data_IF_066319731436
#
_entry.id   IF_066319731436
#
_cell.length_a   1.000
_cell.length_b   1.000
_cell.length_c   1.000
_cell.angle_alpha   90.00
_cell.angle_beta   90.00
_cell.angle_gamma   90.00
#
_symmetry.space_group_name_H-M   'P 1'
#
loop_
_entity.id
_entity.type
_entity.pdbx_description
1 polymer ?
#
# COMPACT_ATOMS: atom_id res chain seq x y z
N UNK A 1 26.49 12.24 22.60
CA UNK A 1 26.87 12.35 21.39
C UNK A 1 26.06 12.34 20.28
N UNK A 2 25.81 13.50 19.77
CA UNK A 2 24.69 13.66 19.09
C UNK A 2 25.39 12.95 17.30
N UNK A 3 24.46 12.29 16.82
CA UNK A 3 24.85 11.63 15.73
C UNK A 3 24.98 12.87 14.50
N UNK A 4 26.37 12.79 13.88
CA UNK A 4 26.72 13.68 13.12
C UNK A 4 25.84 14.15 11.55
N UNK A 5 25.41 14.69 11.78
CA UNK A 5 24.82 15.29 10.58
C UNK A 5 25.25 15.42 9.45
N UNK A 6 26.25 14.88 8.80
CA UNK A 6 26.59 14.67 7.73
C UNK A 6 26.26 13.15 6.86
N UNK A 7 26.01 11.88 7.78
CA UNK A 7 25.50 11.24 7.44
C UNK A 7 24.40 10.84 6.37
N UNK A 8 23.14 11.78 6.83
CA UNK A 8 21.90 11.93 6.45
C UNK A 8 22.09 12.00 5.00
N UNK A 9 22.52 12.90 4.20
CA UNK A 9 22.94 13.22 3.05
C UNK A 9 22.73 11.88 2.10
N UNK A 10 24.06 11.24 2.65
CA UNK A 10 24.17 9.97 1.94
C UNK A 10 23.90 8.87 1.83
N UNK A 11 23.14 8.91 3.12
CA UNK A 11 22.00 7.88 3.62
C UNK A 11 20.58 8.23 2.31
N UNK A 12 20.34 9.27 1.98
CA UNK A 12 19.27 9.54 1.70
C UNK A 12 19.46 9.01 -0.14
N UNK A 13 20.88 9.56 -0.33
CA UNK A 13 21.09 9.34 -1.72
C UNK A 13 21.25 7.75 -2.14
N UNK A 14 21.69 6.83 -1.47
CA UNK A 14 21.75 5.43 -1.36
C UNK A 14 20.37 4.62 -1.39
N UNK A 15 19.04 5.10 -0.37
CA UNK A 15 17.80 5.04 -0.54
C UNK A 15 17.66 5.23 -2.39
N UNK A 16 17.49 6.14 -2.46
CA UNK A 16 17.67 6.64 -3.89
C UNK A 16 17.85 6.02 -4.86
N UNK A 17 18.89 5.57 -5.12
CA UNK A 17 19.88 4.95 -5.99
C UNK A 17 19.56 3.66 -6.28
N UNK A 18 19.06 2.66 -4.78
CA UNK A 18 19.01 1.40 -4.86
C UNK A 18 16.96 1.40 -5.32
N UNK A 19 15.94 2.15 -4.96
CA UNK A 19 14.95 2.51 -5.30
C UNK A 19 15.13 2.66 -6.61
N UNK A 20 15.78 3.77 -7.63
CA UNK A 20 15.75 4.25 -9.26
C UNK A 20 16.40 2.69 -9.89
N UNK A 21 17.39 2.19 -9.37
CA UNK A 21 17.85 0.59 -9.89
C UNK A 21 17.03 -0.07 -9.92
N UNK A 22 15.37 -0.59 -9.09
CA UNK A 22 14.55 -1.24 -8.85
C UNK A 22 13.51 -1.01 -9.68
N UNK A 23 12.88 0.21 -9.60
CA UNK A 23 11.96 0.97 -10.38
C UNK A 23 12.52 1.09 -12.30
N UNK A 24 13.68 1.36 -12.44
CA UNK A 24 14.04 0.98 -13.89
C UNK A 24 14.29 -0.37 -14.55
N UNK A 25 14.47 -0.89 -13.71
CA UNK A 25 14.53 -2.59 -13.92
C UNK A 25 13.25 -3.04 -14.25
N UNK A 26 12.12 -2.75 -13.02
CA UNK A 26 11.28 -3.27 -13.61
C UNK A 26 10.24 -3.01 -14.76
N UNK A 27 10.61 -1.39 -15.23
CA UNK A 27 10.17 -0.77 -16.39
C UNK A 27 10.17 -1.67 -17.80
N UNK A 28 11.75 -1.73 -17.61
CA UNK A 28 12.28 -2.71 -18.71
C UNK A 28 11.60 -4.09 -19.21
N UNK A 29 11.26 -4.90 -17.68
CA UNK A 29 10.64 -5.86 -17.35
C UNK A 29 9.42 -5.82 -17.86
N UNK A 30 8.69 -4.78 -17.45
CA UNK A 30 7.76 -4.58 -17.94
C UNK A 30 7.12 -4.58 -19.83
N UNK A 31 7.63 -4.13 -20.27
CA UNK A 31 7.91 -3.79 -21.42
C UNK A 31 8.46 -5.06 -21.94
N UNK A 32 9.54 -5.50 -22.08
CA UNK A 32 9.67 -6.90 -21.98
C UNK A 32 9.19 -7.76 -22.16
N UNK A 33 7.92 -8.52 -20.92
CA UNK A 33 7.25 -8.99 -20.55
C UNK A 33 6.11 -9.02 -21.21
N UNK A 34 5.97 -7.97 -21.68
CA UNK A 34 3.97 -7.26 -22.55
C UNK A 34 4.76 -7.64 -24.02
N UNK A 35 5.59 -7.46 -24.88
CA UNK A 35 5.78 -8.10 -26.22
C UNK A 35 6.38 -8.96 -26.30
N UNK A 36 7.05 -9.57 -24.92
CA UNK A 36 6.86 -11.17 -25.57
C UNK A 36 5.76 -12.31 -25.31
N UNK A 37 4.84 -11.75 -24.60
CA UNK A 37 3.86 -11.89 -23.93
C UNK A 37 2.53 -12.33 -25.03
N UNK A 38 2.30 -10.64 -25.84
CA UNK A 38 1.90 -10.66 -27.00
C UNK A 38 2.28 -11.83 -27.59
N UNK A 39 3.51 -11.36 -28.56
CA UNK A 39 4.27 -12.08 -29.85
C UNK A 39 4.45 -13.75 -29.42
N UNK A 40 4.52 -13.72 -28.69
CA UNK A 40 4.62 -15.63 -27.95
C UNK A 40 3.11 -16.18 -27.62
N UNK A 41 2.44 -15.53 -27.70
CA UNK A 41 1.22 -15.89 -27.13
C UNK A 41 1.13 -16.36 -26.10
N UNK A 42 1.55 -16.03 -24.87
CA UNK A 42 1.12 -16.08 -23.47
C UNK A 42 0.42 -15.10 -22.69
N UNK A 43 -0.81 -16.09 -22.11
CA UNK A 43 -1.46 -15.21 -21.53
C UNK A 43 -1.08 -15.13 -20.36
N UNK A 44 -0.35 -15.95 -19.51
CA UNK A 44 0.20 -15.60 -18.13
C UNK A 44 1.08 -14.43 -17.85
N UNK A 45 1.78 -14.56 -19.31
CA UNK A 45 3.00 -13.36 -19.46
C UNK A 45 2.83 -12.31 -19.31
N UNK A 46 1.39 -12.14 -20.39
CA UNK A 46 0.09 -10.75 -20.26
C UNK A 46 -0.03 -10.21 -19.17
N UNK A 47 -0.91 -11.63 -18.06
CA UNK A 47 -1.33 -11.26 -16.66
C UNK A 47 -0.17 -10.89 -16.11
N UNK A 48 1.18 -11.31 -16.40
CA UNK A 48 2.06 -11.03 -15.60
C UNK A 48 2.81 -9.58 -15.30
N UNK A 49 2.93 -9.16 -16.67
CA UNK A 49 3.13 -7.85 -17.25
C UNK A 49 2.30 -7.05 -16.82
N UNK A 50 0.70 -7.20 -16.59
CA UNK A 50 -0.13 -6.17 -16.23
C UNK A 50 0.35 -5.92 -14.90
N UNK A 51 0.51 -7.28 -13.96
CA UNK A 51 1.06 -7.36 -13.02
C UNK A 51 2.54 -6.25 -12.13
N UNK A 52 2.87 -6.42 -13.21
CA UNK A 52 4.54 -5.31 -13.09
C UNK A 52 4.28 -3.95 -13.53
N UNK A 53 2.91 -3.21 -14.29
CA UNK A 53 2.12 -2.27 -14.89
C UNK A 53 1.68 -1.54 -13.77
N UNK A 54 0.93 -2.60 -13.04
CA UNK A 54 0.11 -2.22 -11.49
C UNK A 54 1.21 -1.81 -10.78
N UNK A 55 1.70 -2.24 -10.67
CA UNK A 55 2.75 -2.14 -9.02
C UNK A 55 3.59 -0.54 -9.73
N UNK A 56 3.88 -0.68 -10.96
CA UNK A 56 4.93 0.82 -11.40
C UNK A 56 3.51 2.00 -11.61
N UNK A 57 2.32 1.88 -11.95
CA UNK A 57 1.22 2.82 -11.97
C UNK A 57 1.80 3.02 -10.11
N UNK A 58 1.09 1.85 -9.06
CA UNK A 58 0.97 2.73 -8.14
C UNK A 58 2.22 3.46 -7.43
N UNK A 59 3.44 3.24 -7.74
CA UNK A 59 4.74 3.87 -7.55
C UNK A 59 4.04 5.45 -7.90
N UNK A 60 3.79 5.29 -9.29
CA UNK A 60 3.71 6.69 -9.76
C UNK A 60 2.40 7.62 -9.23
N UNK A 61 1.50 7.02 -8.79
CA UNK A 61 0.01 7.80 -8.08
C UNK A 61 1.14 8.17 -6.84
N UNK A 62 1.51 7.00 -5.84
CA UNK A 62 2.11 7.53 -4.78
C UNK A 62 3.08 8.52 -4.67
N UNK A 63 3.49 8.84 -5.51
CA UNK A 63 4.47 10.03 -5.83
C UNK A 63 3.40 11.63 -6.50
N UNK A 64 2.68 11.03 -6.86
CA UNK A 64 1.44 12.61 -7.54
C UNK A 64 0.61 13.07 -6.01
N UNK A 65 0.23 11.76 -5.18
CA UNK A 65 -0.75 12.56 -4.56
C UNK A 65 -0.11 12.84 -3.02
N UNK A 66 1.21 12.37 -2.85
CA UNK A 66 2.27 12.39 -1.81
C UNK A 66 2.64 14.25 -1.65
N UNK A 67 2.27 14.77 -3.03
CA UNK A 67 2.70 15.97 -3.39
C UNK A 67 1.35 16.65 -2.74
N UNK A 68 0.11 16.12 -3.53
CA UNK A 68 -1.39 16.82 -3.64
C UNK A 68 -1.38 17.25 -2.18
N UNK A 69 -1.69 15.42 -1.41
CA UNK A 69 -2.12 15.44 0.04
C UNK A 69 -1.31 16.04 1.06
N UNK A 70 -0.09 16.45 0.96
CA UNK A 70 0.88 17.39 1.35
C UNK A 70 0.82 18.59 1.49
N UNK A 71 -0.42 19.59 0.49
CA UNK A 71 -0.96 20.91 0.54
C UNK A 71 -1.20 21.51 1.83
N UNK A 72 -1.40 22.07 2.64
CA UNK A 72 -1.98 22.84 3.64
C UNK A 72 -3.36 22.95 3.50
N UNK A 73 -4.36 23.02 4.30
CA UNK A 73 -5.41 23.97 4.23
C UNK A 73 -5.53 25.22 3.39
N UNK A 74 -6.23 25.28 2.94
CA UNK A 74 -7.08 26.06 1.88
C UNK A 74 -8.36 26.51 1.88
N UNK A 75 -8.40 27.58 0.65
CA UNK A 75 -10.11 27.95 1.42
C UNK A 75 -10.96 27.02 0.87
N UNK A 76 -10.80 26.14 0.13
CA UNK A 76 -11.89 25.37 -0.51
C UNK A 76 -11.83 23.61 -0.02
N UNK A 77 -10.27 23.46 0.74
CA UNK A 77 -9.91 22.35 1.82
C UNK A 77 -10.13 22.72 3.23
N UNK A 78 -10.67 22.97 3.90
CA UNK A 78 -10.66 23.33 5.55
C UNK A 78 -9.74 22.28 6.64
N UNK A 79 -9.71 21.02 5.84
CA UNK A 79 -8.90 20.21 6.60
C UNK A 79 -7.97 19.46 5.87
N UNK A 80 -7.65 20.51 5.13
CA UNK A 80 -5.84 19.94 4.03
C UNK A 80 -6.75 19.14 2.84
N UNK A 81 -5.34 18.58 2.02
CA UNK A 81 -5.52 17.16 1.00
C UNK A 81 -5.37 16.05 1.05
N UNK A 82 -5.32 15.61 2.66
CA UNK A 82 -4.62 14.21 3.05
C UNK A 82 -5.94 13.34 2.28
N UNK A 83 -7.00 13.25 2.35
CA UNK A 83 -8.00 11.97 1.43
C UNK A 83 -8.33 12.38 -0.26
N UNK A 84 -7.19 13.12 -0.35
CA UNK A 84 -6.84 12.77 -2.09
C UNK A 84 -5.62 11.35 -2.23
N UNK A 85 -5.02 11.59 -1.57
CA UNK A 85 -4.58 10.05 -1.14
C UNK A 85 -5.42 8.84 -0.87
N UNK A 86 -6.01 9.02 -0.25
CA UNK A 86 -7.33 7.96 -0.15
C UNK A 86 -8.01 7.51 -1.43
N UNK A 87 -8.32 8.85 -1.99
CA UNK A 87 -9.17 8.95 -3.28
C UNK A 87 -8.12 8.17 -4.52
N UNK A 88 -7.12 8.47 -4.19
CA UNK A 88 -6.55 7.43 -5.81
C UNK A 88 -6.08 5.90 -4.94
N UNK A 89 -6.00 5.77 -3.79
CA UNK A 89 -5.91 4.24 -3.45
C UNK A 89 -6.98 3.68 -4.40
N UNK A 90 -8.38 3.98 -3.54
CA UNK A 90 -9.22 3.37 -3.97
C UNK A 90 -9.31 3.22 -5.43
N UNK A 91 -9.25 4.19 -6.36
CA UNK A 91 -9.14 3.99 -7.65
C UNK A 91 -8.23 3.30 -8.29
N UNK A 92 -7.20 3.14 -7.68
CA UNK A 92 -6.28 2.09 -8.21
C UNK A 92 -6.90 0.91 -7.64
N UNK A 93 -7.31 0.29 -6.78
CA UNK A 93 -7.81 -0.73 -5.93
C UNK A 93 -9.11 -1.04 -7.48
N UNK A 94 -10.05 -0.54 -7.49
CA UNK A 94 -11.02 -0.46 -8.29
C UNK A 94 -10.21 -1.30 -10.02
N UNK A 95 -9.56 -0.45 -10.53
CA UNK A 95 -9.10 -0.50 -11.57
C UNK A 95 -8.13 -2.04 -11.15
N UNK A 96 -7.69 -2.32 -10.37
CA UNK A 96 -6.86 -3.23 -10.41
C UNK A 96 -7.76 -4.87 -10.32
N UNK A 97 -8.60 -4.53 -9.60
CA UNK A 97 -9.79 -5.50 -8.94
C UNK A 97 -10.12 -5.62 -10.73
N UNK A 98 -10.79 -4.77 -11.06
CA UNK A 98 -11.69 -4.88 -12.70
C UNK A 98 -10.74 -5.67 -13.00
N UNK A 99 -9.41 -5.34 -13.63
CA UNK A 99 -8.34 -6.06 -14.51
C UNK A 99 -8.41 -7.47 -14.16
N UNK A 100 -8.30 -7.76 -12.80
CA UNK A 100 -7.83 -9.34 -12.26
C UNK A 100 -8.95 -9.82 -12.40
N UNK A 101 -10.13 -9.67 -12.28
CA UNK A 101 -11.43 -10.40 -12.57
C UNK A 101 -11.39 -10.42 -14.23
N UNK A 102 -11.23 -9.35 -15.04
CA UNK A 102 -11.48 -9.87 -16.48
C UNK A 102 -10.37 -10.80 -16.61
N UNK A 103 -8.79 -10.74 -16.31
CA UNK A 103 -7.96 -11.90 -16.21
C UNK A 103 -8.18 -13.31 -16.34
N UNK A 104 -9.05 -13.36 -14.88
CA UNK A 104 -9.18 -14.65 -14.04
C UNK A 104 -10.65 -15.10 -15.31
N UNK A 105 -11.76 -14.28 -15.24
CA UNK A 105 -13.10 -14.96 -16.27
C UNK A 105 -12.42 -14.79 -17.88
N UNK A 106 -11.43 -14.57 -18.15
CA UNK A 106 -10.26 -14.80 -19.48
C UNK A 106 -9.64 -16.47 -19.10
N UNK A 107 -9.14 -16.74 -18.18
CA UNK A 107 -8.32 -18.24 -18.12
C UNK A 107 -9.19 -19.11 -17.92
N UNK A 108 -10.77 -18.59 -16.73
CA UNK A 108 -11.48 -20.11 -16.42
C UNK A 108 -11.86 -19.99 -17.24
N UNK A 109 -12.44 -19.19 -18.97
CA UNK A 109 -13.25 -19.78 -20.39
C UNK A 109 -12.49 -20.10 -21.02
N UNK A 110 -10.84 -20.25 -21.02
CA UNK A 110 -9.72 -20.89 -21.31
C UNK A 110 -9.44 -22.46 -21.12
N UNK A 111 -9.65 -22.11 -20.02
CA UNK A 111 -9.60 -24.06 -19.53
C UNK A 111 -10.68 -24.57 -19.69
N UNK A 112 -12.41 -24.23 -19.57
CA UNK A 112 -13.39 -24.62 -19.86
C UNK A 112 -13.32 -24.82 -21.93
N UNK A 113 -12.52 -24.23 -22.48
CA UNK A 113 -12.59 -24.19 -23.99
C UNK A 113 -11.96 -25.16 -24.15
N UNK A 114 -10.99 -25.14 -23.84
CA UNK A 114 -10.01 -26.51 -23.82
C UNK A 114 -10.69 -27.95 -23.72
N UNK A 115 -11.48 -28.08 -21.97
CA UNK A 115 -11.85 -28.96 -22.12
C UNK A 115 -12.69 -29.69 -22.82
N UNK A 116 -14.06 -28.79 -23.61
CA UNK A 116 -15.01 -28.75 -24.49
C UNK A 116 -14.51 -29.41 -25.71
N UNK A 117 -13.09 -28.78 -25.64
CA UNK A 117 -12.87 -29.19 -27.52
C UNK A 117 -13.43 -27.91 -28.41
N UNK A 118 -13.67 -26.87 -27.96
CA UNK A 118 -14.67 -25.61 -28.35
C UNK A 118 -13.08 -24.46 -28.94
N UNK A 119 -12.10 -24.85 -27.94
CA UNK A 119 -11.13 -23.80 -27.98
C UNK A 119 -9.64 -24.59 -27.95
N UNK A 120 -8.95 -24.13 -29.17
CA UNK A 120 -7.68 -24.13 -29.47
C UNK A 120 -6.67 -22.96 -28.89
N UNK A 121 -6.20 -23.37 -27.99
CA UNK A 121 -4.82 -22.05 -27.56
C UNK A 121 -3.37 -22.97 -28.16
N UNK A 122 -2.90 -21.79 -28.96
CA UNK A 122 -1.21 -21.72 -29.34
C UNK A 122 -0.62 -21.94 -28.32
N UNK A 123 0.51 -22.81 -28.70
CA UNK A 123 1.51 -23.16 -27.78
C UNK A 123 2.56 -21.69 -27.26
N UNK A 124 2.29 -21.28 -26.03
CA UNK A 124 3.55 -20.69 -25.52
C UNK A 124 4.92 -20.49 -26.46
N UNK A 125 5.40 -19.61 -27.40
CA UNK A 125 6.98 -19.84 -27.84
C UNK A 125 8.01 -20.00 -26.48
N UNK A 126 8.91 -20.72 -26.49
CA UNK A 126 10.05 -20.48 -25.88
C UNK A 126 10.51 -19.65 -25.89
N UNK A 127 10.24 -18.45 -26.62
CA UNK A 127 11.19 -16.98 -26.08
C UNK A 127 9.82 -16.44 -24.81
N UNK A 128 8.99 -16.96 -24.77
CA UNK A 128 8.59 -16.64 -23.19
C UNK A 128 9.04 -17.25 -21.86
N UNK A 129 9.26 -18.46 -21.93
CA UNK A 129 9.94 -19.19 -20.98
C UNK A 129 11.30 -18.43 -20.83
N UNK A 130 11.98 -18.04 -21.70
CA UNK A 130 13.28 -16.98 -21.30
C UNK A 130 12.96 -16.19 -20.97
N UNK A 131 12.82 -15.21 -21.11
CA UNK A 131 12.03 -13.97 -20.37
C UNK A 131 11.28 -14.36 -19.46
N UNK A 132 10.49 -15.39 -19.19
CA UNK A 132 9.68 -15.54 -17.60
C UNK A 132 10.70 -16.25 -16.92
N UNK A 133 11.96 -17.05 -17.34
CA UNK A 133 13.04 -17.34 -16.03
C UNK A 133 14.09 -16.37 -16.10
N UNK A 134 14.26 -15.12 -16.85
CA UNK A 134 15.54 -14.37 -16.91
C UNK A 134 14.74 -13.17 -15.74
N UNK A 135 13.29 -12.84 -16.19
CA UNK A 135 12.50 -12.13 -15.05
C UNK A 135 12.41 -12.15 -13.78
N UNK A 136 12.13 -13.72 -13.66
CA UNK A 136 12.89 -14.31 -12.01
C UNK A 136 14.12 -14.20 -12.09
N UNK A 137 15.78 -14.58 -12.37
CA UNK A 137 16.36 -14.15 -11.69
C UNK A 137 16.67 -12.57 -11.25
N UNK A 138 16.44 -11.83 -12.47
CA UNK A 138 16.33 -10.36 -12.31
C UNK A 138 15.25 -10.78 -10.70
N UNK A 139 14.28 -10.28 -10.70
CA UNK A 139 13.68 -10.00 -9.53
C UNK A 139 14.19 -10.98 -7.96
N UNK A 140 14.57 -12.15 -8.24
CA UNK A 140 14.84 -12.60 -7.30
C UNK A 140 16.98 -12.25 -6.95
N UNK A 141 17.27 -11.52 -7.86
CA UNK A 141 18.69 -10.33 -7.63
C UNK A 141 18.07 -8.78 -6.67
N UNK A 142 17.25 -8.44 -7.42
CA UNK A 142 16.47 -7.17 -6.85
C UNK A 142 16.05 -7.11 -5.54
N UNK A 143 14.85 -8.90 -4.69
CA UNK A 143 14.56 -8.74 -3.84
C UNK A 143 16.09 -8.89 -2.71
N UNK A 144 17.25 -9.91 -3.18
CA UNK A 144 18.03 -9.91 -2.18
C UNK A 144 18.66 -8.49 -2.63
N UNK A 145 19.45 -7.76 -3.47
CA UNK A 145 19.90 -6.67 -2.85
C UNK A 145 19.01 -5.49 -2.44
N UNK A 146 17.68 -5.19 -2.65
CA UNK A 146 17.03 -4.46 -1.99
C UNK A 146 17.01 -4.77 -0.37
N UNK A 147 16.85 -5.94 0.10
CA UNK A 147 16.53 -6.42 1.68
C UNK A 147 18.46 -6.44 1.68
N UNK A 148 19.35 -6.66 1.42
CA UNK A 148 20.80 -6.04 2.09
C UNK A 148 20.66 -4.65 2.59
N UNK A 149 20.04 -3.65 1.34
CA UNK A 149 20.47 -2.16 2.17
C UNK A 149 19.59 -2.02 2.47
N UNK A 150 17.99 -2.43 2.85
CA UNK A 150 17.11 -2.18 3.86
C UNK A 150 17.63 -2.24 5.32
N UNK A 151 18.17 -3.02 5.06
CA UNK A 151 19.13 -3.79 6.90
C UNK A 151 19.90 -2.73 6.91
N UNK A 152 20.91 -2.07 5.90
CA UNK A 152 22.26 -1.48 6.11
C UNK A 152 21.71 -0.27 6.63
N UNK A 153 20.81 0.31 5.71
CA UNK A 153 20.22 1.67 6.27
C UNK A 153 18.83 1.74 7.19
N UNK A 154 18.77 0.55 7.67
CA UNK A 154 18.01 0.56 8.58
C UNK A 154 16.50 1.28 7.79
N UNK A 155 16.07 0.98 6.61
CA UNK A 155 15.07 1.89 5.79
C UNK A 155 13.54 0.80 5.93
N UNK A 156 12.69 0.68 6.57
CA UNK A 156 11.57 0.22 5.90
C UNK A 156 10.87 0.37 4.89
N UNK A 157 11.10 1.32 4.39
CA UNK A 157 10.35 1.60 2.91
C UNK A 157 11.39 0.49 1.90
N UNK A 158 12.59 0.35 2.61
CA UNK A 158 13.26 -0.69 1.20
C UNK A 158 12.78 -1.71 1.78
N UNK A 159 12.59 -2.29 2.78
CA UNK A 159 12.22 -3.38 3.32
C UNK A 159 10.94 -3.63 2.58
N UNK A 160 9.79 -3.06 3.03
CA UNK A 160 8.08 -2.93 1.98
C UNK A 160 8.99 -2.89 0.75
N UNK A 161 9.60 -2.57 0.02
CA UNK A 161 10.07 -2.63 -1.39
C UNK A 161 10.70 -3.78 -2.04
N UNK A 162 11.47 -4.46 -0.97
CA UNK A 162 11.81 -6.09 -1.28
C UNK A 162 10.71 -6.90 -1.11
N UNK A 163 9.92 -6.56 -0.06
CA UNK A 163 8.55 -7.70 0.00
C UNK A 163 7.76 -7.90 -1.02
N UNK A 164 7.44 -6.76 -1.82
CA UNK A 164 6.93 -6.33 -2.97
C UNK A 164 8.09 -7.35 -4.29
N UNK A 165 8.89 -7.23 -4.31
CA UNK A 165 9.81 -8.24 -5.32
C UNK A 165 9.78 -9.56 -5.01
N UNK A 166 9.42 -10.07 -3.53
CA UNK A 166 9.44 -11.24 -3.18
C UNK A 166 8.08 -11.85 -3.74
N UNK A 167 6.89 -11.17 -3.44
CA UNK A 167 5.75 -11.24 -4.08
C UNK A 167 6.11 -11.47 -5.26
N UNK A 168 6.09 -10.89 -6.09
CA UNK A 168 6.53 -11.02 -7.57
C UNK A 168 7.47 -12.15 -7.98
N UNK A 169 8.30 -12.51 -7.21
CA UNK A 169 9.07 -13.64 -7.52
C UNK A 169 8.00 -14.62 -7.47
N UNK A 170 7.38 -14.72 -6.49
CA UNK A 170 6.18 -16.20 -6.35
C UNK A 170 5.18 -16.15 -7.45
N UNK A 171 4.61 -14.65 -7.68
CA UNK A 171 4.18 -14.99 -9.38
C UNK A 171 4.37 -15.69 -10.20
N UNK A 172 5.99 -14.90 -10.62
CA UNK A 172 6.79 -15.24 -11.71
C UNK A 172 7.05 -16.72 -11.61
N UNK A 173 7.32 -17.72 -10.71
CA UNK A 173 7.28 -18.94 -10.23
C UNK A 173 6.29 -19.48 -10.78
N UNK A 174 4.78 -19.39 -10.71
CA UNK A 174 3.81 -20.17 -11.09
C UNK A 174 3.34 -19.50 -12.82
N UNK A 175 4.02 -18.33 -12.94
CA UNK A 175 3.98 -18.35 -14.59
C UNK A 175 5.00 -19.28 -15.57
N UNK A 176 6.35 -19.20 -14.74
CA UNK A 176 6.98 -20.30 -15.07
C UNK A 176 6.91 -21.88 -15.43
N UNK A 177 6.23 -22.38 -14.45
CA UNK A 177 5.37 -23.46 -14.27
C UNK A 177 4.60 -23.43 -15.22
N UNK A 178 3.96 -22.92 -15.38
CA UNK A 178 2.65 -22.80 -16.46
C UNK A 178 2.82 -23.22 -17.76
N UNK A 179 3.85 -21.87 -18.07
CA UNK A 179 4.55 -21.63 -19.51
C UNK A 179 5.62 -23.30 -19.89
N UNK A 180 5.93 -23.81 -18.77
CA UNK A 180 7.38 -24.61 -19.26
C UNK A 180 6.03 -26.06 -19.51
N UNK A 181 4.86 -26.22 -18.33
CA UNK A 181 4.21 -27.22 -18.55
C UNK A 181 3.67 -27.46 -20.03
N UNK A 182 3.19 -26.51 -20.46
CA UNK A 182 2.18 -26.24 -21.83
C UNK A 182 3.64 -26.53 -23.15
N UNK A 183 4.75 -25.91 -22.81
CA UNK A 183 5.50 -26.27 -23.89
C UNK A 183 6.02 -27.90 -23.67
N UNK A 184 6.39 -28.91 -22.84
CA UNK A 184 7.27 -29.47 -22.75
C UNK A 184 6.09 -31.20 -22.22
N UNK A 185 5.46 -30.87 -21.64
CA UNK A 185 4.37 -31.62 -20.84
C UNK A 185 3.11 -31.91 -22.28
N UNK A 186 3.06 -31.27 -23.40
CA UNK A 186 2.07 -31.74 -24.56
C UNK A 186 1.03 -31.05 -24.21
N UNK A 187 -0.12 -31.45 -25.43
CA UNK A 187 -1.38 -30.90 -25.81
C UNK A 187 -2.26 -30.82 -24.27
N UNK A 188 -2.23 -31.59 -23.88
CA UNK A 188 -2.95 -32.42 -22.37
C UNK A 188 -3.20 -31.33 -21.57
N UNK A 189 -1.78 -30.98 -21.60
CA UNK A 189 -1.07 -29.72 -20.23
C UNK A 189 -1.26 -28.57 -20.75
N UNK A 190 -2.01 -27.84 -21.67
CA UNK A 190 -1.87 -26.88 -22.34
C UNK A 190 -2.87 -26.05 -21.87
N UNK A 191 -3.48 -26.37 -20.89
CA UNK A 191 -4.11 -25.61 -19.45
C UNK A 191 -3.86 -25.11 -18.44
N UNK A 192 -2.05 -25.54 -18.28
CA UNK A 192 -1.53 -25.46 -17.36
C UNK A 192 -1.05 -23.68 -17.78
N UNK A 193 -1.17 -23.33 -18.72
CA UNK A 193 -0.94 -22.06 -19.42
C UNK A 193 -1.66 -20.76 -19.04
N UNK A 194 -2.95 -21.07 -19.04
CA UNK A 194 -4.15 -19.60 -18.45
C UNK A 194 -4.14 -20.33 -17.13
N UNK A 195 -4.10 -21.44 -16.62
CA UNK A 195 -4.14 -22.01 -14.94
C UNK A 195 -3.35 -20.68 -14.43
N UNK A 196 -2.19 -20.73 -15.06
CA UNK A 196 -0.66 -19.83 -14.32
C UNK A 196 -1.41 -18.06 -14.31
N UNK A 197 -2.28 -17.72 -15.52
CA UNK A 197 -2.80 -16.34 -16.14
C UNK A 197 -3.84 -16.39 -14.72
N UNK A 198 -4.48 -17.40 -14.44
CA UNK A 198 -5.62 -17.54 -13.20
C UNK A 198 -5.07 -17.26 -12.15
N UNK A 199 -3.83 -17.99 -11.67
CA UNK A 199 -3.19 -17.68 -10.20
C UNK A 199 -2.47 -15.64 -10.35
N UNK A 200 -2.09 -15.86 -11.16
CA UNK A 200 -1.32 -14.41 -11.32
C UNK A 200 -2.49 -13.08 -10.98
N UNK A 201 -3.76 -13.65 -12.04
CA UNK A 201 -5.26 -12.68 -11.65
C UNK A 201 -5.56 -12.54 -10.22
N UNK A 202 -5.34 -13.72 -9.46
CA UNK A 202 -5.86 -14.07 -8.26
C UNK A 202 -4.58 -12.75 -7.58
N UNK A 203 -3.65 -12.49 -7.76
CA UNK A 203 -2.46 -12.15 -6.57
C UNK A 203 -3.32 -10.18 -7.14
N UNK A 204 -3.67 -9.89 -8.40
CA UNK A 204 -3.91 -8.71 -8.90
C UNK A 204 -5.14 -8.47 -8.02
N UNK A 205 -6.02 -8.87 -7.83
CA UNK A 205 -7.11 -9.13 -7.51
C UNK A 205 -6.96 -8.98 -5.50
N UNK A 206 -5.86 -9.77 -5.20
CA UNK A 206 -5.44 -9.70 -3.49
C UNK A 206 -4.86 -8.20 -3.34
N UNK A 207 -3.67 -7.83 -4.38
CA UNK A 207 -3.00 -6.62 -4.47
C UNK A 207 -4.52 -5.19 -4.53
N UNK A 208 -5.27 -5.57 -5.45
CA UNK A 208 -6.72 -4.71 -5.28
C UNK A 208 -7.15 -4.11 -3.83
N UNK A 209 -7.58 -5.27 -3.60
CA UNK A 209 -8.43 -5.47 -2.28
C UNK A 209 -7.42 -5.17 -0.61
N UNK A 210 -5.98 -5.29 -1.11
CA UNK A 210 -5.32 -4.60 0.03
C UNK A 210 -5.23 -3.03 -0.33
N UNK A 211 -5.19 -2.56 -0.78
CA UNK A 211 -5.37 -1.16 -1.16
C UNK A 211 -6.78 -0.41 -0.76
N UNK A 212 -8.09 -1.25 -1.30
CA UNK A 212 -9.51 -0.79 -1.24
C UNK A 212 -9.71 -0.42 0.40
N UNK A 213 -9.52 -2.08 1.06
CA UNK A 213 -9.93 -2.26 2.57
C UNK A 213 -9.75 -1.14 2.92
N UNK A 214 -8.29 -0.71 3.42
CA UNK A 214 -7.87 0.49 4.21
C UNK A 214 -8.40 1.81 3.90
N UNK A 215 -8.22 2.55 2.58
CA UNK A 215 -8.92 3.34 1.88
C UNK A 215 -10.59 3.45 2.07
N UNK A 216 -11.20 1.93 2.10
CA UNK A 216 -12.68 2.13 2.56
C UNK A 216 -13.17 2.42 4.00
N UNK A 217 -12.22 1.92 4.71
CA UNK A 217 -12.20 2.08 6.58
C UNK A 217 -11.78 3.69 6.48
N UNK A 218 -11.02 4.28 6.15
CA UNK A 218 -10.71 5.67 6.25
C UNK A 218 -11.90 6.19 5.56
N UNK A 219 -12.62 6.20 4.26
CA UNK A 219 -13.49 7.06 3.58
C UNK A 219 -14.83 6.90 4.75
N UNK A 220 -15.62 5.56 5.53
CA UNK A 220 -15.94 5.12 6.46
C UNK A 220 -15.79 5.81 7.82
N UNK A 221 -14.58 6.64 7.90
CA UNK A 221 -14.17 6.91 9.26
C UNK A 221 -14.20 6.15 10.32
N UNK A 222 -13.40 4.60 10.29
CA UNK A 222 -13.39 3.86 11.24
C UNK A 222 -12.60 4.76 12.17
N UNK A 223 -12.37 4.08 13.26
CA UNK A 223 -11.19 4.64 14.36
C UNK A 223 -10.31 4.49 14.62
N UNK A 224 -9.07 4.41 14.94
CA UNK A 224 -8.18 3.99 15.28
C UNK A 224 -7.58 2.91 15.35
N UNK A 225 -6.50 2.06 15.61
CA UNK A 225 -6.59 0.77 16.68
C UNK A 225 -6.57 1.00 17.87
N UNK A 226 -6.90 -0.03 18.56
CA UNK A 226 -7.12 0.16 19.99
C UNK A 226 -6.27 0.16 20.77
N UNK A 227 -5.24 0.63 20.17
CA UNK A 227 -3.32 0.15 20.78
C UNK A 227 -3.05 1.77 21.02
N UNK A 228 -3.84 2.71 19.27
CA UNK A 228 -3.49 4.07 19.46
C UNK A 228 -4.41 4.56 20.29
N UNK A 229 -5.66 4.29 20.14
CA UNK A 229 -6.81 4.89 21.23
C UNK A 229 -6.30 4.53 22.70
N UNK A 230 -5.96 3.67 23.07
CA UNK A 230 -4.83 3.21 24.22
C UNK A 230 -3.71 4.31 24.58
N UNK A 231 -3.08 4.66 23.97
CA UNK A 231 -1.39 5.57 24.00
C UNK A 231 -2.28 6.92 23.79
N UNK A 232 -3.60 7.25 23.19
CA UNK A 232 -3.77 8.56 23.34
C UNK A 232 -4.69 8.79 24.76
N UNK A 233 -5.29 7.81 25.27
CA UNK A 233 -6.11 7.66 26.68
C UNK A 233 -4.87 8.23 27.78
N UNK A 234 -3.70 7.34 27.66
CA UNK A 234 -2.49 7.34 28.89
C UNK A 234 -1.91 8.58 28.81
N UNK A 235 -1.85 9.63 27.36
CA UNK A 235 -1.15 10.81 27.31
C UNK A 235 -2.44 11.96 27.52
N UNK A 236 -3.84 12.19 27.74
CA UNK A 236 -4.86 12.87 28.08
C UNK A 236 -4.68 12.72 29.49
N UNK A 237 -5.18 11.62 30.14
CA UNK A 237 -5.07 11.21 31.68
C UNK A 237 -3.99 11.60 32.43
N UNK A 238 -2.79 11.29 31.77
CA UNK A 238 -1.64 11.80 32.63
C UNK A 238 -1.42 12.88 32.78
N UNK A 239 -2.31 13.85 32.01
CA UNK A 239 -2.03 15.69 32.33
C UNK A 239 -2.66 15.90 33.33
N UNK A 240 -1.86 16.90 33.90
CA UNK A 240 -2.19 17.00 35.19
C UNK A 240 -3.38 18.30 35.05
N UNK A 241 -4.69 18.00 36.45
CA UNK A 241 -6.01 18.69 36.18
C UNK A 241 -6.85 18.13 35.24
N UNK A 242 -6.82 17.04 34.42
CA UNK A 242 -7.97 16.61 33.85
C UNK A 242 -8.21 15.40 34.73
N UNK A 243 -9.52 15.16 35.03
CA UNK A 243 -10.25 13.76 35.53
C UNK A 243 -10.69 12.87 35.37
N UNK A 244 -10.65 13.25 33.84
CA UNK A 244 -11.78 12.27 32.91
C UNK A 244 -11.64 12.52 31.67
N UNK A 245 -11.80 11.58 30.52
CA UNK A 245 -12.17 11.51 29.48
C UNK A 245 -14.19 11.00 29.20
N UNK A 246 -14.81 12.06 28.91
CA UNK A 246 -16.42 11.33 28.42
C UNK A 246 -16.68 10.58 27.05
N UNK A 247 -16.10 11.18 26.64
CA UNK A 247 -16.28 10.93 24.79
C UNK A 247 -14.74 11.31 23.91
N UNK A 248 -14.26 9.73 23.30
CA UNK A 248 -13.12 10.19 22.70
C UNK A 248 -13.02 9.65 20.93
N UNK A 249 -13.65 10.43 19.98
CA UNK A 249 -13.73 10.05 18.52
C UNK A 249 -12.26 10.19 17.69
N UNK A 250 -12.01 9.11 17.11
CA UNK A 250 -10.83 9.28 16.63
C UNK A 250 -11.21 8.76 15.02
N UNK A 251 -10.20 8.86 13.96
CA UNK A 251 -10.34 9.02 12.44
C UNK A 251 -8.76 9.39 11.84
N UNK A 252 -8.59 8.08 10.65
CA UNK A 252 -7.39 8.98 9.71
C UNK A 252 -8.17 9.77 9.00
N UNK A 253 -6.92 10.45 8.40
CA UNK A 253 -7.03 11.04 7.16
C UNK A 253 -5.90 11.99 6.29
N UNK A 254 -5.54 10.56 5.53
CA UNK A 254 -4.47 10.05 4.81
C UNK A 254 -3.56 9.80 5.37
N UNK A 255 -2.15 10.04 5.66
CA UNK A 255 -0.72 10.49 6.60
C UNK A 255 -1.07 10.91 8.19
N UNK A 256 -2.03 11.31 8.20
CA UNK A 256 -2.26 12.36 9.66
C UNK A 256 -3.63 11.62 10.55
N UNK A 257 -3.77 12.03 11.37
CA UNK A 257 -4.93 11.42 12.61
C UNK A 257 -5.72 12.62 13.24
N UNK A 258 -7.41 12.42 12.50
CA UNK A 258 -8.18 13.55 13.72
C UNK A 258 -8.61 12.93 15.12
N UNK A 259 -8.28 14.12 16.23
CA UNK A 259 -8.67 13.49 17.29
C UNK A 259 -9.64 14.35 18.04
N UNK A 260 -10.93 14.07 18.82
CA UNK A 260 -11.65 14.66 19.11
C UNK A 260 -11.97 14.31 20.09
N UNK A 261 -12.25 14.95 21.27
CA UNK A 261 -12.38 14.66 23.14
C UNK A 261 -12.72 15.38 23.66
N UNK A 262 -13.55 15.00 24.20
CA UNK A 262 -14.96 15.49 25.42
C UNK A 262 -13.89 15.38 26.89
N UNK A 263 -13.09 16.66 27.56
CA UNK A 263 -12.63 16.34 28.77
C UNK A 263 -12.64 16.82 29.84
N UNK A 264 -12.83 15.90 30.96
CA UNK A 264 -13.37 16.34 31.81
C UNK A 264 -12.23 16.79 32.99
N UNK A 265 -13.22 18.63 33.59
CA UNK A 265 -11.87 19.10 34.58
C UNK A 265 -13.10 19.48 35.79
N UNK A 266 -12.32 20.20 36.72
CA UNK A 266 -13.07 20.83 37.24
C UNK A 266 -13.76 21.66 37.03
N UNK A 267 -15.43 21.64 37.23
CA UNK A 267 -16.38 22.86 37.06
C UNK A 267 -15.90 24.02 37.65
N UNK A 268 -15.84 24.13 38.31
CA UNK A 268 -14.54 25.70 39.04
C UNK A 268 -13.46 26.73 38.32
N UNK A 269 -12.99 25.83 37.02
CA UNK A 269 -11.90 26.02 36.55
C UNK A 269 -12.00 27.16 35.67
N UNK A 270 -11.37 28.14 35.42
CA UNK A 270 -11.49 29.18 34.72
C UNK A 270 -11.53 29.03 33.22
N UNK A 271 -12.35 29.70 31.81
CA UNK A 271 -12.05 29.00 30.86
C UNK A 271 -10.52 29.39 30.19
N UNK A 272 -9.74 30.11 31.17
CA UNK A 272 -8.09 30.40 30.68
C UNK A 272 -7.04 29.20 30.86
N UNK A 273 -7.28 28.85 32.22
CA UNK A 273 -6.80 27.68 32.81
C UNK A 273 -7.19 25.96 31.99
N UNK A 274 -8.48 25.90 31.37
CA UNK A 274 -9.01 25.22 30.55
C UNK A 274 -8.02 24.98 29.49
N UNK A 275 -8.27 25.97 29.11
CA UNK A 275 -7.14 25.83 27.66
C UNK A 275 -6.23 25.96 27.93
N UNK A 276 -5.37 26.52 28.76
CA UNK A 276 -3.95 26.20 29.27
C UNK A 276 -3.33 24.51 29.13
N UNK A 277 -4.87 23.54 29.86
CA UNK A 277 -4.42 22.33 29.79
C UNK A 277 -4.61 22.03 28.00
N UNK A 278 -5.52 22.39 27.48
CA UNK A 278 -5.92 21.63 25.76
C UNK A 278 -4.37 22.08 25.35
N UNK A 279 -4.05 23.19 25.52
CA UNK A 279 -2.94 23.21 24.92
C UNK A 279 -1.36 22.29 25.05
N UNK A 280 -1.74 21.47 26.47
CA UNK A 280 -0.32 21.10 26.80
C UNK A 280 -0.89 19.62 26.22
N UNK A 281 -1.95 19.04 26.11
CA UNK A 281 -2.66 17.84 25.64
C UNK A 281 -2.23 17.72 23.91
N UNK A 282 -2.29 18.91 22.92
CA UNK A 282 -1.84 18.99 22.06
C UNK A 282 -1.01 18.98 21.74
N UNK A 283 -0.05 19.85 22.35
CA UNK A 283 1.65 19.65 22.18
C UNK A 283 2.21 18.43 22.55
N UNK A 284 1.83 17.91 23.04
CA UNK A 284 1.89 16.30 23.48
C UNK A 284 1.28 15.21 22.52
N UNK A 285 0.36 15.35 21.89
CA UNK A 285 -0.02 14.60 21.08
C UNK A 285 0.76 15.05 19.67
N UNK A 286 0.42 16.20 19.31
CA UNK A 286 1.32 16.72 17.95
C UNK A 286 2.60 16.27 18.13
N UNK A 287 3.36 15.88 19.43
CA UNK A 287 4.96 15.46 19.50
C UNK A 287 4.62 14.15 18.82
N UNK A 288 3.45 13.35 19.19
CA UNK A 288 3.57 11.70 19.14
C UNK A 288 3.01 11.04 17.67
N UNK A 289 2.39 12.08 17.54
CA UNK A 289 1.72 12.00 15.89
C UNK A 289 1.90 12.80 15.23
N UNK A 290 2.75 14.12 14.86
CA UNK A 290 3.46 14.94 14.25
C UNK A 290 2.25 15.67 13.86
N UNK A 291 2.99 17.21 13.87
CA UNK A 291 2.23 18.35 13.67
C UNK A 291 1.00 18.41 12.43
N UNK A 292 0.62 17.63 11.71
CA UNK A 292 -0.55 17.52 10.84
C UNK A 292 -2.02 17.20 11.44
N UNK A 293 -1.89 16.28 12.85
CA UNK A 293 -2.73 15.77 13.97
C UNK A 293 -3.73 17.11 13.79
N UNK A 294 -4.89 16.87 13.39
CA UNK A 294 -6.23 17.48 13.41
C UNK A 294 -6.73 17.22 15.49
N UNK A 295 -6.78 18.20 16.23
CA UNK A 295 -7.02 17.53 17.37
C UNK A 295 -8.02 18.65 17.83
N UNK A 296 -9.35 18.58 18.21
CA UNK A 296 -10.71 19.18 18.86
C UNK A 296 -10.61 18.41 20.48
N UNK A 297 -10.70 19.58 21.17
CA UNK A 297 -11.10 19.34 22.91
C UNK A 297 -11.81 20.24 22.63
N UNK A 298 -12.96 19.10 23.58
CA UNK A 298 -14.08 20.02 24.11
C UNK A 298 -13.90 20.24 25.85
N UNK A 299 -14.39 21.17 26.59
CA UNK A 299 -14.01 20.95 28.07
C UNK A 299 -15.29 20.81 28.52
N UNK A 300 -15.29 19.86 29.16
CA UNK A 300 -16.86 19.95 30.20
C UNK A 300 -16.58 19.63 31.85
N UNK A 301 -17.39 20.17 32.66
CA UNK A 301 -17.12 19.70 34.54
C UNK A 301 -17.36 18.61 34.09
N UNK A 302 -16.49 17.86 35.29
CA UNK A 302 -17.02 16.77 35.58
C UNK A 302 -18.28 16.13 36.88
N UNK A 303 -18.86 17.54 37.39
CA UNK A 303 -19.97 17.77 38.00
C UNK A 303 -21.33 17.39 37.10
N UNK A 304 -21.47 17.27 36.04
CA UNK A 304 -22.63 17.23 35.47
C UNK A 304 -22.20 16.17 35.23
N UNK A 305 -23.36 15.15 36.07
CA UNK A 305 -23.46 13.73 35.78
C UNK A 305 -24.47 13.81 34.04
N UNK A 306 -24.02 12.43 33.93
CA UNK A 306 -24.56 11.55 32.49
C UNK A 306 -25.86 12.30 32.08
N UNK A 307 -26.23 13.15 30.95
CA UNK A 307 -27.79 12.26 29.88
C UNK A 307 -26.58 11.18 28.92
#
# INVERSE_FOLDING_TARGET
MAPNQSTYPERTKKILRVTLLGSASNALLVLLKLFVGIVGHSSAMIAEAINSISDFLTDIIALIFIRISGKPQDKDHHYGHGKFETLASVVMAVVMISVGVLLLYNSIISIIGLWMGTLQLPRPSRLTLIVAFVSLLIKLFLYRYTYQWAGLLKSSALKAKALDHRSDTLALIAVLIGIAGAIFLGERWLFLEPLAAGVVSLFIIHMGWSFLRPAFNELTEECLSPEIEGEIMEIVLSTHRVEGIHRMRTRSIGGSYAIEIDLLVDGRMSVAEGHDITLIIERELRARYGTTTHIAIHIEPSSHGHY
#
